data_IF_360229773400
#
_entry.id   IF_360229773400
#
_cell.length_a   1.000
_cell.length_b   1.000
_cell.length_c   1.000
_cell.angle_alpha   90.00
_cell.angle_beta   90.00
_cell.angle_gamma   90.00
#
_symmetry.space_group_name_H-M   'P 1'
#
loop_
_entity.id
_entity.type
_entity.pdbx_description
1 polymer ?
#
# COMPACT_ATOMS: atom_id res chain seq x y z
N UNK A 1 -5.17 -0.78 -9.57
CA UNK A 1 -3.99 -0.58 -9.53
C UNK A 1 -3.28 0.86 -8.64
N UNK A 2 -3.74 0.77 -7.60
CA UNK A 2 -3.80 1.82 -6.41
C UNK A 2 -1.85 0.80 -5.51
N UNK A 3 -2.26 -0.73 -5.78
CA UNK A 3 -1.76 -1.28 -5.39
C UNK A 3 -0.47 -1.59 -5.56
N UNK A 4 -0.25 -1.22 -7.04
CA UNK A 4 1.12 -1.36 -8.07
C UNK A 4 2.50 0.24 -7.26
N UNK A 5 0.95 1.73 -7.60
CA UNK A 5 1.22 2.78 -7.36
C UNK A 5 1.92 2.47 -5.48
N UNK A 6 1.46 1.73 -4.59
CA UNK A 6 2.03 1.70 -3.69
C UNK A 6 3.40 1.22 -3.41
N UNK A 7 3.15 0.00 -4.28
CA UNK A 7 4.80 -0.79 -4.74
C UNK A 7 5.81 -0.13 -4.83
N UNK A 8 5.78 0.89 -5.93
CA UNK A 8 6.73 1.31 -6.86
C UNK A 8 7.09 2.74 -5.79
N UNK A 9 6.28 3.35 -4.92
CA UNK A 9 6.57 4.39 -4.25
C UNK A 9 7.57 4.22 -3.07
N UNK A 10 6.95 2.88 -2.42
CA UNK A 10 7.59 2.04 -1.55
C UNK A 10 9.54 1.88 -1.89
N UNK A 11 9.12 0.91 -3.10
CA UNK A 11 10.56 1.25 -3.91
C UNK A 11 11.76 1.66 -4.27
N UNK A 12 11.01 3.57 -4.93
CA UNK A 12 11.57 4.04 -5.08
C UNK A 12 12.16 5.07 -4.12
N UNK A 13 11.80 5.03 -2.94
CA UNK A 13 12.15 5.46 -1.53
C UNK A 13 12.85 4.41 -0.36
N UNK A 14 13.31 3.06 -1.47
CA UNK A 14 13.36 2.24 -0.33
C UNK A 14 13.10 1.77 0.79
N UNK A 15 11.79 1.89 0.76
CA UNK A 15 11.10 1.71 1.89
C UNK A 15 10.46 -0.33 1.95
N UNK A 16 11.18 -0.72 3.02
CA UNK A 16 10.42 -2.02 2.85
C UNK A 16 9.47 -2.63 2.99
N UNK A 17 8.96 -3.61 2.29
CA UNK A 17 7.34 -3.54 2.40
C UNK A 17 6.70 -3.98 4.12
N UNK A 18 8.07 -4.75 4.61
CA UNK A 18 7.56 -5.40 5.90
C UNK A 18 7.40 -3.39 6.79
N UNK A 19 7.54 -2.79 6.62
CA UNK A 19 7.36 -1.83 7.01
C UNK A 19 5.48 -1.64 7.36
N UNK A 20 4.71 -2.13 6.58
CA UNK A 20 3.47 -1.68 6.64
C UNK A 20 2.61 -2.93 7.03
N UNK A 21 3.76 -4.44 7.60
CA UNK A 21 3.03 -5.70 8.27
C UNK A 21 2.28 -5.22 9.51
N UNK A 22 2.83 -4.57 10.64
CA UNK A 22 2.47 -4.03 11.78
C UNK A 22 1.01 -3.47 11.63
N UNK A 23 1.21 -2.22 10.93
CA UNK A 23 -0.48 -1.43 10.70
C UNK A 23 -1.04 -1.73 9.92
N UNK A 24 -0.89 -3.16 9.31
CA UNK A 24 -2.07 -3.69 8.53
C UNK A 24 -2.18 -5.37 9.16
N UNK A 25 -1.49 -5.75 10.23
CA UNK A 25 -1.53 -6.74 10.85
C UNK A 25 -1.32 -8.00 10.16
N UNK A 26 -0.58 -7.77 9.21
CA UNK A 26 -0.46 -8.84 7.94
C UNK A 26 0.48 -9.76 7.74
N UNK A 27 0.91 -10.92 7.68
CA UNK A 27 2.02 -11.18 7.01
C UNK A 27 2.63 -10.82 5.75
N UNK A 28 3.67 -11.32 5.40
CA UNK A 28 4.90 -10.89 4.46
C UNK A 28 3.91 -11.39 3.36
N UNK A 29 3.14 -12.79 3.11
CA UNK A 29 3.31 -13.14 1.90
C UNK A 29 1.67 -12.84 1.49
N UNK A 30 0.72 -12.02 2.73
CA UNK A 30 -0.54 -11.75 2.67
C UNK A 30 0.02 -9.97 1.60
N UNK A 31 0.94 -9.13 2.37
CA UNK A 31 1.03 -7.92 1.85
C UNK A 31 2.04 -8.06 0.54
N UNK A 32 2.82 -8.99 -0.10
CA UNK A 32 3.09 -9.38 -1.07
C UNK A 32 2.29 -9.48 -2.28
N UNK A 33 1.08 -10.29 -2.04
CA UNK A 33 -0.13 -10.43 -2.85
C UNK A 33 -0.83 -9.33 -3.09
N UNK A 34 -0.87 -8.16 -2.16
CA UNK A 34 -2.11 -7.14 -1.85
C UNK A 34 -0.82 -6.43 -2.73
N UNK A 35 0.36 -5.94 -2.61
CA UNK A 35 1.63 -4.94 -3.54
C UNK A 35 1.42 -5.23 -4.62
N UNK A 36 1.47 -6.47 -5.14
CA UNK A 36 1.51 -7.57 -6.58
C UNK A 36 -0.10 -7.21 -7.12
N UNK A 37 -1.22 -6.97 -6.38
CA UNK A 37 -2.71 -6.84 -6.91
C UNK A 37 -2.97 -8.06 -7.22
N UNK A 38 -2.75 -8.98 -6.49
CA UNK A 38 -3.16 -10.31 -6.67
C UNK A 38 -3.77 -10.29 -5.42
N UNK A 39 -4.38 -9.73 -4.71
CA UNK A 39 -5.60 -9.62 -3.26
C UNK A 39 -6.09 -7.94 -3.51
N UNK A 40 -7.44 -8.05 -3.64
CA UNK A 40 -8.33 -6.86 -3.60
C UNK A 40 -7.54 -5.73 -2.35
N UNK A 41 -7.22 -4.57 -2.53
CA UNK A 41 -6.92 -3.44 -1.17
C UNK A 41 -8.29 -3.22 -1.00
N UNK A 42 -8.60 -3.45 0.10
CA UNK A 42 -10.07 -2.78 1.12
C UNK A 42 -9.53 -1.01 1.14
N UNK A 43 -11.09 -0.34 1.52
CA UNK A 43 -10.48 1.06 2.16
C UNK A 43 -10.17 0.79 3.21
N UNK A 44 -9.86 0.55 4.58
CA UNK A 44 -9.39 0.47 5.77
C UNK A 44 -7.79 0.14 5.71
N UNK A 45 -7.75 -0.80 4.39
CA UNK A 45 -6.07 -1.03 4.39
C UNK A 45 -5.19 -0.29 3.74
N UNK A 46 -5.99 1.17 2.51
CA UNK A 46 -5.60 1.97 2.35
C UNK A 46 -5.41 3.24 2.81
N UNK A 47 -6.35 3.13 3.70
CA UNK A 47 -6.23 4.45 4.46
C UNK A 47 -5.27 4.16 5.66
N UNK A 48 -4.93 2.71 6.23
CA UNK A 48 -3.75 2.53 7.39
C UNK A 48 -2.45 2.64 6.25
N UNK A 49 -2.63 2.56 4.89
CA UNK A 49 -0.94 2.08 4.20
C UNK A 49 -0.83 4.11 4.26
N UNK A 50 -1.80 4.80 3.47
CA UNK A 50 -1.94 6.28 3.79
C UNK A 50 -0.93 6.82 4.77
N UNK A 51 -1.94 6.54 5.99
CA UNK A 51 -1.32 6.97 7.13
C UNK A 51 0.18 6.21 7.76
N UNK A 52 0.46 5.48 7.49
CA UNK A 52 1.92 4.75 7.73
C UNK A 52 2.69 5.11 6.87
N UNK A 53 2.61 5.73 5.47
CA UNK A 53 3.54 6.55 4.83
C UNK A 53 3.33 7.78 4.92
N UNK A 54 2.84 8.48 5.50
CA UNK A 54 2.22 9.66 5.99
C UNK A 54 2.70 10.36 4.34
N UNK A 55 1.49 10.15 3.72
CA UNK A 55 0.73 10.74 2.43
C UNK A 55 -0.52 11.25 2.37
N UNK A 56 -0.79 11.98 1.78
CA UNK A 56 -2.72 12.02 1.70
C UNK A 56 -3.45 11.02 0.73
N UNK A 57 -4.55 10.56 1.43
CA UNK A 57 -5.50 9.63 0.25
C UNK A 57 -5.56 9.91 -1.00
N UNK A 58 -5.39 11.01 -1.42
CA UNK A 58 -5.25 11.34 -2.72
C UNK A 58 -3.87 10.99 -3.29
N UNK A 59 -2.85 10.90 -2.74
CA UNK A 59 -1.74 10.51 -3.47
C UNK A 59 -1.54 9.31 -4.35
N UNK A 60 -2.22 8.34 -3.45
CA UNK A 60 -2.40 7.36 -5.09
C UNK A 60 -3.08 7.27 -6.16
N UNK A 61 -4.78 8.19 -5.53
CA UNK A 61 -5.56 8.32 -6.69
C UNK A 61 -5.13 8.90 -8.06
N UNK A 62 -5.91 8.19 -9.03
CA UNK A 62 -6.20 8.21 -10.38
C UNK A 62 -6.79 9.68 -10.45
N UNK A 63 -6.44 10.98 -11.12
CA UNK A 63 -7.23 12.03 -11.86
C UNK A 63 -8.39 11.29 -12.82
N UNK A 64 -9.59 11.16 -12.20
CA UNK A 64 -11.17 10.51 -12.77
C UNK A 64 -11.21 9.18 -12.15
N UNK A 65 -11.12 8.57 -11.34
CA UNK A 65 -11.91 7.41 -10.81
C UNK A 65 -13.18 8.06 -9.90
#
# INVERSE_FOLDING_TARGET
MLNKRIKSYMEERGIKQSFLKEPLGMTASTLNALLNGNRKLSAEEYFKICDALDVPLEYFRKEGD
#
